data_IF_342152133538
#
_entry.id   IF_342152133538
#
_cell.length_a   1.000
_cell.length_b   1.000
_cell.length_c   1.000
_cell.angle_alpha   90.00
_cell.angle_beta   90.00
_cell.angle_gamma   90.00
#
_symmetry.space_group_name_H-M   'P 1'
#
loop_
_entity.id
_entity.type
_entity.pdbx_description
1 polymer ?
#
# COMPACT_ATOMS: atom_id res chain seq x y z
N UNK A 1 -4.47 3.62 18.71
CA UNK A 1 -5.64 2.48 17.70
C UNK A 1 -4.44 2.57 16.57
N UNK A 2 -3.40 3.19 16.47
CA UNK A 2 -2.92 3.25 15.21
C UNK A 2 -1.42 2.33 15.06
N UNK A 3 -1.38 1.48 15.91
CA UNK A 3 -0.31 0.74 15.70
C UNK A 3 -0.40 -0.95 15.12
N UNK A 4 -2.32 -1.09 14.94
CA UNK A 4 -2.16 -2.65 14.46
C UNK A 4 -2.64 -2.32 12.94
N UNK A 5 -2.73 -1.51 11.80
CA UNK A 5 -2.82 -0.96 10.51
C UNK A 5 -1.64 -1.09 9.80
N UNK A 6 -0.76 -0.39 10.25
CA UNK A 6 0.69 -0.68 9.43
C UNK A 6 1.25 -2.04 9.59
N UNK A 7 0.80 -2.57 10.71
CA UNK A 7 1.58 -4.62 11.03
C UNK A 7 0.81 -5.56 10.10
N UNK A 8 -0.34 -5.09 9.09
CA UNK A 8 -1.15 -5.79 8.74
C UNK A 8 -0.48 -6.44 6.94
N UNK A 9 0.00 -4.94 6.00
CA UNK A 9 0.32 -5.61 5.68
C UNK A 9 1.52 -5.34 5.22
N UNK A 10 2.28 -4.94 6.00
CA UNK A 10 4.12 -5.26 6.47
C UNK A 10 4.04 -6.48 7.22
N UNK A 11 3.19 -7.27 7.54
CA UNK A 11 3.28 -8.26 8.57
C UNK A 11 2.77 -10.10 7.81
N UNK A 12 2.74 -9.72 6.30
CA UNK A 12 2.79 -11.54 6.10
C UNK A 12 4.65 -11.56 5.67
N UNK A 13 5.28 -10.43 5.53
CA UNK A 13 6.53 -10.19 5.69
C UNK A 13 7.31 -10.32 6.96
N UNK A 14 6.81 -9.20 7.76
CA UNK A 14 7.51 -9.21 8.91
C UNK A 14 7.07 -9.96 10.36
N UNK A 15 6.41 -11.23 10.26
CA UNK A 15 5.74 -11.48 11.74
C UNK A 15 7.08 -12.90 11.58
N UNK A 16 7.88 -13.11 11.59
CA UNK A 16 8.59 -13.92 11.73
C UNK A 16 9.48 -13.69 12.99
N UNK A 17 9.94 -12.56 13.40
CA UNK A 17 10.89 -12.10 14.41
C UNK A 17 10.65 -12.38 16.16
N UNK A 18 9.80 -13.24 16.25
CA UNK A 18 9.90 -13.44 17.77
C UNK A 18 9.71 -15.18 18.17
N UNK A 19 10.87 -15.55 17.81
CA UNK A 19 11.09 -16.45 18.59
C UNK A 19 12.67 -17.38 18.52
N UNK A 20 13.46 -16.72 18.71
CA UNK A 20 14.77 -17.43 19.02
C UNK A 20 15.63 -16.77 20.33
N UNK A 21 15.41 -17.14 21.44
CA UNK A 21 16.32 -17.09 22.52
C UNK A 21 16.39 -18.52 23.48
N UNK A 22 17.10 -19.22 23.21
CA UNK A 22 17.51 -20.08 24.67
C UNK A 22 17.73 -21.75 24.19
N UNK A 23 18.26 -22.29 23.53
CA UNK A 23 18.87 -23.48 24.65
C UNK A 23 20.34 -24.04 24.58
N UNK A 24 21.06 -23.65 24.75
CA UNK A 24 22.50 -24.08 24.84
C UNK A 24 22.81 -25.24 25.51
N UNK A 25 23.28 -26.59 24.78
CA UNK A 25 24.11 -27.30 26.12
C UNK A 25 23.73 -28.72 24.98
N UNK A 26 24.76 -29.51 24.64
CA UNK A 26 25.56 -30.43 24.58
C UNK A 26 26.58 -30.74 23.17
N UNK A 27 27.55 -30.87 23.39
CA UNK A 27 28.69 -31.36 22.33
C UNK A 27 28.83 -33.44 22.08
N UNK A 28 28.10 -33.62 21.27
CA UNK A 28 29.13 -35.22 21.39
C UNK A 28 29.74 -35.34 20.28
N UNK A 29 31.05 -36.26 19.78
CA UNK A 29 31.75 -35.93 18.82
C UNK A 29 31.41 -37.18 18.57
N UNK A 30 31.45 -37.72 17.48
CA UNK A 30 31.52 -38.70 16.53
C UNK A 30 31.72 -38.69 14.83
N UNK A 31 33.16 -38.76 14.79
CA UNK A 31 33.79 -38.63 13.81
C UNK A 31 33.49 -40.08 13.42
N UNK A 32 32.64 -40.06 12.03
CA UNK A 32 32.35 -41.25 10.72
C UNK A 32 33.57 -40.69 9.76
N UNK A 33 34.25 -40.84 9.40
CA UNK A 33 34.98 -40.75 8.20
C UNK A 33 34.07 -41.08 6.89
N UNK A 34 33.60 -40.80 6.10
CA UNK A 34 32.78 -41.01 5.23
C UNK A 34 33.66 -40.40 3.83
N UNK A 35 34.22 -40.76 3.43
CA UNK A 35 35.20 -40.55 1.93
C UNK A 35 33.52 -40.64 1.00
N UNK A 36 33.22 -39.15 0.84
CA UNK A 36 31.99 -38.64 -0.08
C UNK A 36 33.27 -38.61 -1.11
N UNK A 37 32.93 -38.84 -2.24
CA UNK A 37 33.59 -38.28 -3.95
C UNK A 37 32.62 -37.50 -4.18
N UNK A 38 33.04 -36.39 -4.16
CA UNK A 38 32.98 -35.00 -5.07
C UNK A 38 32.11 -35.70 -6.45
N UNK A 39 31.61 -36.16 -6.73
CA UNK A 39 30.26 -36.54 -8.10
C UNK A 39 30.01 -34.96 -8.54
N UNK A 40 30.61 -34.19 -9.22
CA UNK A 40 29.75 -32.91 -9.49
C UNK A 40 29.09 -33.46 -10.61
N UNK A 41 27.90 -33.55 -10.38
CA UNK A 41 26.56 -34.26 -10.63
C UNK A 41 26.67 -32.66 -11.34
N UNK A 42 26.96 -32.26 -12.60
CA UNK A 42 25.86 -30.95 -13.21
C UNK A 42 25.12 -31.93 -14.07
N UNK A 43 23.72 -31.80 -13.30
CA UNK A 43 22.42 -31.95 -13.71
C UNK A 43 22.17 -30.54 -14.62
N UNK A 44 21.73 -30.79 -15.70
CA UNK A 44 21.31 -29.80 -16.43
C UNK A 44 19.92 -29.52 -15.72
N UNK A 45 20.32 -28.40 -15.73
CA UNK A 45 19.20 -27.26 -15.12
C UNK A 45 17.76 -28.06 -15.83
N UNK A 46 16.66 -27.33 -15.48
CA UNK A 46 15.01 -27.74 -16.32
C UNK A 46 15.28 -27.55 -17.67
N UNK A 47 15.24 -28.45 -18.48
CA UNK A 47 15.42 -27.64 -20.08
C UNK A 47 14.05 -26.83 -20.15
N UNK A 48 14.09 -25.58 -20.15
CA UNK A 48 12.29 -24.95 -20.63
C UNK A 48 12.09 -25.00 -21.97
N UNK A 49 11.04 -25.08 -22.08
CA UNK A 49 10.60 -25.34 -23.56
C UNK A 49 10.61 -23.39 -23.83
N UNK A 50 11.17 -22.85 -24.51
CA UNK A 50 10.65 -21.31 -25.05
C UNK A 50 9.89 -21.38 -26.14
N UNK A 51 8.74 -20.41 -25.70
CA UNK A 51 8.03 -19.97 -27.28
C UNK A 51 7.88 -18.67 -27.52
N UNK A 52 9.22 -18.97 -28.56
CA UNK A 52 9.59 -17.97 -29.82
C UNK A 52 9.33 -16.37 -29.99
N UNK A 53 6.93 -16.72 -29.81
CA UNK A 53 6.27 -15.40 -29.84
C UNK A 53 6.17 -14.75 -28.41
N UNK A 54 6.05 -15.22 -27.20
CA UNK A 54 6.07 -14.67 -26.55
C UNK A 54 7.32 -14.07 -25.63
N UNK A 55 8.44 -15.51 -25.95
CA UNK A 55 9.70 -14.81 -25.52
C UNK A 55 10.05 -15.32 -23.95
N UNK A 56 9.20 -16.27 -23.76
CA UNK A 56 9.25 -17.04 -22.63
C UNK A 56 8.85 -18.20 -22.44
N UNK A 57 9.33 -18.94 -21.52
CA UNK A 57 9.10 -20.38 -20.82
C UNK A 57 7.67 -20.58 -21.39
N UNK A 58 6.86 -22.06 -21.54
CA UNK A 58 5.87 -22.72 -21.37
C UNK A 58 5.85 -23.67 -20.85
N UNK A 59 5.09 -24.36 -19.96
CA UNK A 59 5.03 -25.30 -19.71
C UNK A 59 3.67 -26.06 -19.72
N UNK A 60 3.75 -27.70 -19.60
CA UNK A 60 2.64 -28.39 -20.01
C UNK A 60 1.70 -28.70 -18.77
N UNK A 61 2.05 -28.01 -17.46
CA UNK A 61 1.20 -27.85 -16.57
C UNK A 61 1.36 -26.75 -15.54
N UNK A 62 0.54 -25.82 -15.04
CA UNK A 62 0.56 -24.55 -14.24
C UNK A 62 1.71 -24.91 -12.87
N UNK A 63 1.54 -26.52 -12.44
CA UNK A 63 1.90 -26.36 -11.37
C UNK A 63 3.97 -26.55 -11.80
N UNK A 64 3.89 -26.78 -13.12
CA UNK A 64 5.34 -26.85 -13.16
C UNK A 64 6.08 -25.23 -13.55
N UNK A 65 5.39 -24.15 -13.55
CA UNK A 65 5.40 -22.79 -14.26
C UNK A 65 5.74 -22.66 -12.93
N UNK A 66 4.98 -22.58 -11.74
CA UNK A 66 5.01 -22.15 -10.34
C UNK A 66 6.07 -22.87 -9.59
N UNK A 67 6.69 -23.76 -9.84
CA UNK A 67 7.47 -24.61 -9.39
C UNK A 67 8.82 -24.27 -9.70
N UNK A 68 8.94 -23.64 -11.25
CA UNK A 68 10.44 -23.26 -11.79
C UNK A 68 10.04 -21.58 -11.53
N UNK A 69 9.39 -21.13 -11.21
CA UNK A 69 9.35 -19.71 -10.29
C UNK A 69 10.37 -19.57 -9.46
N UNK A 70 9.39 -20.53 -8.52
CA UNK A 70 9.80 -20.93 -6.99
C UNK A 70 11.29 -21.01 -6.80
N UNK A 71 11.86 -21.91 -7.69
CA UNK A 71 13.38 -22.49 -8.28
C UNK A 71 14.17 -21.19 -8.26
N UNK A 72 13.57 -20.24 -9.39
CA UNK A 72 14.41 -19.69 -9.58
C UNK A 72 14.90 -17.90 -8.77
N UNK A 73 13.75 -17.91 -8.15
CA UNK A 73 13.17 -17.04 -7.08
C UNK A 73 14.53 -17.24 -6.10
N UNK A 74 14.61 -19.02 -5.19
CA UNK A 74 15.23 -19.29 -4.71
C UNK A 74 16.50 -19.14 -4.43
N UNK A 75 17.11 -19.59 -6.19
CA UNK A 75 18.58 -19.34 -6.05
C UNK A 75 19.02 -17.93 -6.27
N UNK A 76 17.97 -17.05 -6.52
CA UNK A 76 18.21 -15.63 -7.00
C UNK A 76 18.81 -15.46 -8.14
N UNK A 77 17.88 -16.75 -9.43
CA UNK A 77 18.64 -17.26 -10.76
C UNK A 77 17.74 -15.67 -11.56
N UNK A 78 18.48 -14.62 -11.82
CA UNK A 78 17.87 -13.54 -12.89
C UNK A 78 18.08 -14.47 -14.09
N UNK A 79 18.90 -14.65 -14.48
CA UNK A 79 18.66 -15.22 -15.86
C UNK A 79 17.44 -16.57 -16.19
N UNK A 80 17.03 -17.25 -15.09
CA UNK A 80 15.58 -18.63 -15.17
C UNK A 80 14.43 -17.35 -15.12
N UNK A 81 14.85 -16.74 -14.26
CA UNK A 81 13.37 -15.53 -13.69
C UNK A 81 13.33 -15.24 -15.20
N UNK A 82 14.32 -14.19 -15.67
CA UNK A 82 13.64 -13.45 -17.06
C UNK A 82 13.12 -14.75 -18.38
N UNK A 83 13.76 -16.20 -18.25
CA UNK A 83 13.14 -17.21 -18.99
C UNK A 83 11.64 -17.47 -18.66
N UNK A 84 11.51 -17.72 -16.87
CA UNK A 84 10.31 -18.10 -16.87
C UNK A 84 9.25 -16.79 -16.75
N UNK A 85 9.25 -15.46 -16.75
CA UNK A 85 8.58 -14.54 -16.55
C UNK A 85 8.43 -13.41 -17.81
N UNK A 86 9.50 -13.78 -18.99
CA UNK A 86 9.52 -13.04 -19.94
C UNK A 86 10.67 -11.76 -19.37
N UNK A 87 11.45 -11.02 -20.59
CA UNK A 87 12.62 -10.47 -20.54
C UNK A 87 11.96 -8.85 -19.64
N UNK A 88 10.57 -8.44 -19.60
CA UNK A 88 10.25 -7.40 -18.87
C UNK A 88 9.84 -7.61 -17.12
N UNK A 89 9.95 -9.28 -16.92
CA UNK A 89 9.73 -8.91 -15.54
C UNK A 89 9.76 -8.45 -14.29
N UNK A 90 10.87 -7.52 -14.50
CA UNK A 90 11.42 -6.55 -13.72
C UNK A 90 10.57 -5.74 -13.25
N UNK A 91 9.45 -5.41 -14.17
CA UNK A 91 8.16 -4.23 -13.83
C UNK A 91 7.22 -4.61 -12.83
N UNK A 92 7.37 -6.14 -12.81
CA UNK A 92 6.40 -6.89 -12.03
C UNK A 92 7.13 -7.18 -10.54
N UNK A 93 8.37 -7.50 -11.09
CA UNK A 93 9.33 -8.37 -9.98
C UNK A 93 10.63 -7.35 -9.74
N UNK A 94 10.38 -5.97 -9.13
CA UNK A 94 11.88 -4.95 -9.05
C UNK A 94 12.76 -5.79 -8.18
N UNK A 95 13.63 -6.52 -8.67
CA UNK A 95 14.35 -7.57 -7.14
C UNK A 95 15.34 -6.69 -6.93
N UNK A 96 15.59 -4.99 -7.46
CA UNK A 96 15.93 -3.82 -6.90
C UNK A 96 15.89 -3.90 -5.00
N UNK A 97 14.20 -3.61 -5.18
CA UNK A 97 13.63 -3.44 -3.77
C UNK A 97 13.59 -4.83 -3.43
N UNK A 98 13.79 -5.86 -3.38
CA UNK A 98 13.79 -6.83 -2.85
C UNK A 98 14.95 -7.54 -2.11
N UNK A 99 15.19 -7.65 -1.09
CA UNK A 99 16.36 -7.95 -0.07
C UNK A 99 16.01 -9.60 0.55
N UNK A 100 17.69 -9.82 1.14
CA UNK A 100 17.61 -11.55 0.75
C UNK A 100 16.67 -11.81 2.30
N UNK A 101 15.87 -11.02 3.03
CA UNK A 101 14.98 -11.32 3.87
C UNK A 101 13.83 -11.47 3.17
N UNK A 102 13.57 -10.67 2.83
CA UNK A 102 11.70 -11.09 1.63
C UNK A 102 12.25 -12.11 0.28
N UNK A 103 13.00 -12.63 0.18
CA UNK A 103 13.46 -14.14 -0.26
C UNK A 103 13.07 -14.86 1.05
N UNK A 104 13.34 -14.84 1.80
CA UNK A 104 13.62 -15.96 3.08
C UNK A 104 12.29 -16.05 3.29
N UNK A 105 11.40 -15.00 3.56
CA UNK A 105 9.95 -14.81 3.98
C UNK A 105 9.11 -15.50 3.32
N UNK A 106 9.21 -15.33 1.41
CA UNK A 106 8.99 -15.77 0.48
C UNK A 106 8.84 -17.53 0.24
N UNK A 107 9.99 -18.05 0.64
CA UNK A 107 10.67 -19.37 0.83
C UNK A 107 9.63 -19.90 1.90
N UNK A 108 9.95 -19.94 3.18
CA UNK A 108 9.48 -19.92 4.12
C UNK A 108 7.46 -20.16 4.04
N UNK A 109 7.36 -18.98 3.26
CA UNK A 109 5.56 -19.23 2.90
C UNK A 109 5.38 -20.10 1.65
N UNK A 110 6.35 -20.10 0.77
CA UNK A 110 5.85 -21.19 -0.44
C UNK A 110 6.50 -22.70 0.33
N UNK A 111 6.87 -22.48 1.38
CA UNK A 111 7.01 -24.43 2.20
C UNK A 111 5.88 -25.00 2.73
N UNK A 112 5.51 -23.35 3.24
CA UNK A 112 4.00 -24.00 3.98
C UNK A 112 3.26 -23.73 3.34
N UNK A 113 2.41 -23.31 2.09
CA UNK A 113 1.40 -23.79 1.14
C UNK A 113 1.69 -23.24 -0.22
N UNK A 114 1.31 -23.61 -0.95
CA UNK A 114 1.77 -22.88 -2.58
C UNK A 114 0.27 -23.84 -3.35
N UNK A 115 -0.40 -23.63 -2.96
CA UNK A 115 -1.88 -24.02 -3.81
C UNK A 115 -2.07 -23.27 -5.27
N UNK A 116 -2.87 -23.62 -6.33
CA UNK A 116 -3.01 -23.40 -7.20
C UNK A 116 -4.48 -23.01 -6.99
N UNK A 117 -4.92 -22.04 -7.41
CA UNK A 117 -5.99 -21.39 -6.85
C UNK A 117 -6.44 -21.29 -8.69
N UNK A 118 -7.63 -21.85 -9.23
CA UNK A 118 -8.74 -21.80 -10.46
C UNK A 118 -9.34 -20.31 -10.71
N UNK A 119 -9.22 -19.37 -11.83
CA UNK A 119 -9.93 -18.37 -12.22
C UNK A 119 -10.30 -18.38 -13.92
N UNK A 120 -11.28 -19.67 -13.56
CA UNK A 120 -12.29 -20.05 -14.73
C UNK A 120 -11.16 -21.34 -15.35
N UNK A 121 -11.06 -21.71 -16.57
CA UNK A 121 -10.93 -22.51 -17.08
C UNK A 121 -9.54 -22.71 -17.68
N UNK A 122 -8.56 -21.94 -18.08
CA UNK A 122 -7.49 -20.89 -18.74
C UNK A 122 -6.74 -20.62 -17.99
N UNK A 123 -6.97 -20.19 -16.56
CA UNK A 123 -5.81 -19.19 -15.84
C UNK A 123 -6.02 -19.76 -14.20
N UNK A 124 -5.00 -19.84 -13.28
CA UNK A 124 -4.87 -19.77 -12.50
C UNK A 124 -4.13 -19.32 -11.41
N UNK A 125 -4.19 -19.11 -10.45
CA UNK A 125 -3.33 -17.93 -9.03
C UNK A 125 -2.84 -18.79 -8.42
N UNK A 126 -1.23 -18.36 -8.13
CA UNK A 126 -0.76 -19.51 -6.67
C UNK A 126 -0.90 -18.41 -5.41
N UNK A 127 -1.55 -19.43 -4.85
CA UNK A 127 -1.62 -18.74 -3.12
C UNK A 127 -0.30 -19.36 -2.54
N UNK A 128 -0.05 -18.46 -1.42
CA UNK A 128 1.46 -18.34 -0.56
C UNK A 128 0.91 -18.48 0.80
N UNK A 129 1.46 -19.45 1.49
CA UNK A 129 1.30 -19.20 2.89
C UNK A 129 0.03 -19.82 3.25
N UNK A 130 -0.15 -19.20 4.88
CA UNK A 130 -1.73 -19.56 5.47
C UNK A 130 -2.84 -17.84 5.25
N UNK A 131 -3.44 -18.16 3.82
CA UNK A 131 -3.79 -16.75 3.76
C UNK A 131 -4.87 -16.56 2.80
N UNK A 132 -5.25 -16.00 2.23
CA UNK A 132 -5.81 -15.25 0.40
C UNK A 132 -5.00 -14.77 -0.08
N UNK A 133 -3.18 -14.64 0.99
CA UNK A 133 -2.60 -13.82 -0.27
C UNK A 133 -2.47 -14.71 -1.56
N UNK A 134 -2.26 -13.98 -2.85
CA UNK A 134 -2.30 -14.62 -4.11
C UNK A 134 -0.79 -13.57 -4.89
N UNK A 135 -0.14 -14.30 -5.51
CA UNK A 135 0.88 -13.71 -6.72
C UNK A 135 0.26 -13.48 -7.50
N UNK A 136 0.33 -11.97 -8.02
CA UNK A 136 -0.24 -10.82 -8.76
C UNK A 136 -0.30 -11.00 -10.16
N UNK A 137 0.69 -12.17 -10.33
CA UNK A 137 0.89 -12.27 -11.47
C UNK A 137 0.65 -13.89 -11.70
N UNK A 138 -1.05 -13.90 -12.72
CA UNK A 138 -1.25 -15.37 -12.59
C UNK A 138 -0.79 -16.18 -13.90
N UNK A 139 -1.00 -17.23 -14.13
CA UNK A 139 -0.27 -18.47 -14.96
C UNK A 139 -1.58 -18.56 -15.64
N UNK A 140 -1.49 -18.34 -17.29
CA UNK A 140 -2.57 -18.62 -18.27
C UNK A 140 -2.23 -19.62 -19.22
N UNK A 141 -3.61 -20.37 -19.71
CA UNK A 141 -2.93 -21.40 -20.81
C UNK A 141 -2.93 -20.49 -22.37
N UNK A 142 -1.90 -21.08 -23.05
CA UNK A 142 -1.62 -20.56 -24.08
C UNK A 142 -2.17 -21.40 -25.51
N UNK A 143 -1.87 -21.49 -26.40
CA UNK A 143 -1.73 -22.16 -27.67
C UNK A 143 -0.35 -23.54 -27.69
N UNK A 144 0.40 -22.87 -26.77
CA UNK A 144 1.97 -23.66 -26.54
C UNK A 144 1.99 -24.48 -24.92
N UNK A 145 0.87 -24.05 -24.64
CA UNK A 145 0.94 -24.26 -22.81
C UNK A 145 0.72 -23.01 -21.70
N UNK A 146 1.20 -23.48 -20.74
CA UNK A 146 0.66 -22.58 -19.81
C UNK A 146 1.99 -21.54 -19.48
N UNK A 147 1.87 -20.44 -18.87
CA UNK A 147 3.07 -19.45 -18.84
C UNK A 147 2.33 -18.03 -18.30
N UNK A 148 3.79 -17.44 -17.25
CA UNK A 148 2.91 -16.33 -16.17
C UNK A 148 2.78 -14.94 -17.57
N UNK A 149 1.24 -14.53 -17.43
CA UNK A 149 0.55 -13.91 -18.08
C UNK A 149 1.46 -11.83 -17.37
N UNK A 150 2.52 -11.74 -17.65
CA UNK A 150 3.15 -10.71 -17.02
C UNK A 150 2.11 -9.14 -16.92
N UNK A 151 1.43 -9.01 -18.33
CA UNK A 151 0.78 -8.13 -18.83
C UNK A 151 -0.30 -7.85 -17.96
N UNK A 152 -1.16 -8.96 -17.74
CA UNK A 152 -1.85 -9.09 -16.42
C UNK A 152 -1.77 -9.14 -14.98
N UNK A 153 -0.50 -9.28 -14.93
CA UNK A 153 0.30 -9.75 -13.43
C UNK A 153 0.49 -7.44 -13.33
N UNK A 154 1.19 -6.89 -14.23
CA UNK A 154 1.10 -5.31 -14.21
C UNK A 154 -0.34 -5.14 -13.45
N UNK A 155 -1.25 -5.02 -14.60
CA UNK A 155 -2.93 -4.53 -13.97
C UNK A 155 -2.77 -5.07 -12.70
N UNK A 156 -2.88 -6.30 -12.85
CA UNK A 156 -3.36 -6.71 -11.26
C UNK A 156 -2.45 -5.83 -9.99
N UNK A 157 -1.54 -5.70 -10.29
CA UNK A 157 -0.42 -4.96 -9.10
C UNK A 157 -0.92 -3.35 -9.24
N UNK A 158 -1.26 -2.65 -10.62
CA UNK A 158 -1.83 -1.65 -10.50
C UNK A 158 -2.95 -1.21 -10.09
N UNK A 159 -4.16 -2.20 -10.27
CA UNK A 159 -5.60 -2.70 -8.82
C UNK A 159 -4.96 -2.21 -7.80
N UNK A 160 -4.46 -3.07 -7.41
CA UNK A 160 -4.09 -3.33 -6.17
C UNK A 160 -3.41 -2.08 -5.33
N UNK A 161 -2.37 -1.17 -6.41
CA UNK A 161 -1.62 -0.03 -5.43
C UNK A 161 -2.95 0.76 -5.09
N UNK A 162 -3.81 0.72 -6.63
CA UNK A 162 -4.96 1.90 -6.31
C UNK A 162 -5.60 1.91 -5.33
N UNK A 163 -6.24 0.70 -5.16
CA UNK A 163 -6.99 0.39 -4.10
C UNK A 163 -6.54 0.63 -2.86
N UNK A 164 -5.11 0.22 -2.43
CA UNK A 164 -4.35 0.55 -1.16
C UNK A 164 -4.23 1.84 -0.77
N UNK A 165 -3.76 2.58 -1.89
CA UNK A 165 -3.49 4.38 -2.13
C UNK A 165 -4.69 4.57 -1.64
N UNK A 166 -6.21 4.25 -2.00
CA UNK A 166 -7.39 4.98 -1.83
C UNK A 166 -7.91 4.57 -0.51
N UNK A 167 -7.23 3.35 0.02
CA UNK A 167 -7.92 3.25 0.97
C UNK A 167 -7.01 3.94 2.29
N UNK A 168 -5.80 4.33 2.32
CA UNK A 168 -5.23 4.68 2.59
C UNK A 168 -5.65 6.70 3.06
N UNK A 169 -5.75 7.17 1.91
CA UNK A 169 -6.51 8.39 1.49
C UNK A 169 -7.36 8.47 2.42
N UNK A 170 -8.51 7.94 2.33
CA UNK A 170 -9.76 7.64 3.34
C UNK A 170 -9.66 7.49 4.58
N UNK A 171 -8.44 7.13 5.02
CA UNK A 171 -8.34 7.25 6.38
C UNK A 171 -7.11 8.46 7.10
N UNK A 172 -6.15 8.78 5.97
CA UNK A 172 -5.65 9.96 5.93
C UNK A 172 -6.83 11.03 6.25
N UNK A 173 -8.02 11.22 5.82
CA UNK A 173 -9.58 12.27 5.59
C UNK A 173 -10.00 12.28 6.84
N UNK A 174 -10.06 10.50 7.53
CA UNK A 174 -10.46 10.50 8.81
C UNK A 174 -10.08 11.22 9.72
N UNK A 175 -8.36 10.59 10.19
CA UNK A 175 -7.33 11.05 10.82
C UNK A 175 -7.23 13.14 10.41
N UNK A 176 -7.91 13.81 9.48
CA UNK A 176 -7.58 14.84 9.36
C UNK A 176 -8.78 15.70 10.09
N UNK A 177 -10.22 14.79 10.19
CA UNK A 177 -10.61 15.37 11.46
C UNK A 177 -11.10 15.09 12.46
N UNK A 178 -10.65 13.50 12.46
CA UNK A 178 -10.16 13.45 14.11
C UNK A 178 -9.44 14.42 14.96
N UNK A 179 -7.94 15.02 13.78
CA UNK A 179 -7.13 16.15 14.35
C UNK A 179 -7.41 17.28 14.84
N UNK A 180 -8.17 17.53 13.75
CA UNK A 180 -8.90 18.75 13.87
C UNK A 180 -10.03 19.11 15.08
N UNK A 181 -10.52 18.31 15.29
CA UNK A 181 -11.49 17.76 16.35
C UNK A 181 -10.66 18.16 18.01
N UNK A 182 -9.68 17.40 17.98
CA UNK A 182 -8.58 17.57 18.95
C UNK A 182 -7.86 18.60 19.11
N UNK A 183 -7.56 19.60 17.94
CA UNK A 183 -6.82 20.51 17.94
C UNK A 183 -7.64 21.62 18.60
N UNK A 184 -8.52 21.72 18.44
CA UNK A 184 -9.98 22.81 18.49
C UNK A 184 -10.13 22.39 20.40
N UNK A 185 -10.02 21.67 21.24
CA UNK A 185 -10.07 21.36 22.15
C UNK A 185 -9.42 22.01 23.37
N UNK A 186 -8.15 22.87 22.57
CA UNK A 186 -7.47 23.44 23.41
C UNK A 186 -6.71 25.00 22.48
N UNK A 187 -6.48 26.14 23.26
CA UNK A 187 -5.77 26.94 22.87
C UNK A 187 -4.13 26.51 22.55
N UNK A 188 -4.21 26.05 21.31
CA UNK A 188 -2.90 25.11 21.18
C UNK A 188 -1.63 26.15 20.86
N UNK A 189 -1.81 27.47 20.54
CA UNK A 189 -0.93 28.56 19.38
C UNK A 189 -0.95 29.56 20.84
N UNK A 190 -1.58 29.73 21.66
CA UNK A 190 -1.80 30.60 22.93
C UNK A 190 -2.06 32.15 22.10
N UNK A 191 -3.07 32.03 21.63
CA UNK A 191 -4.12 33.58 21.59
C UNK A 191 -4.96 33.55 22.24
N UNK A 192 -5.29 32.92 23.13
CA UNK A 192 -6.28 33.01 24.13
C UNK A 192 -7.92 32.50 23.44
N UNK A 193 -8.02 31.64 21.97
CA UNK A 193 -9.37 31.53 20.96
C UNK A 193 -8.83 29.75 21.27
N UNK A 194 -10.10 29.31 20.85
CA UNK A 194 -10.02 27.92 20.46
C UNK A 194 -10.31 28.05 18.68
N UNK A 195 -9.60 27.28 18.13
CA UNK A 195 -9.49 27.62 16.88
C UNK A 195 -9.31 26.13 15.76
N UNK A 196 -9.55 26.06 14.63
CA UNK A 196 -9.08 24.52 13.74
C UNK A 196 -7.56 25.23 13.36
N UNK A 197 -6.98 24.37 13.30
CA UNK A 197 -5.66 24.41 12.64
C UNK A 197 -5.45 24.27 11.29
N UNK A 198 -4.86 25.48 10.30
CA UNK A 198 -4.81 25.90 9.17
C UNK A 198 -4.19 25.33 8.44
N UNK A 199 -3.27 24.53 9.12
CA UNK A 199 -1.68 24.00 8.06
C UNK A 199 -2.01 22.37 8.94
N UNK A 200 -0.53 21.32 8.28
CA UNK A 200 -1.02 19.95 8.57
C UNK A 200 0.26 20.24 8.97
N UNK A 201 1.45 20.93 9.02
CA UNK A 201 2.82 20.82 9.61
C UNK A 201 2.68 22.06 10.28
N UNK A 202 2.92 22.34 11.74
CA UNK A 202 3.19 23.53 12.60
C UNK A 202 4.47 24.05 11.72
N UNK A 203 4.43 25.56 11.91
CA UNK A 203 5.90 26.25 11.65
C UNK A 203 6.43 25.95 12.52
N UNK A 204 8.07 26.15 12.17
CA UNK A 204 9.28 25.78 13.52
C UNK A 204 8.99 26.54 14.75
N UNK A 205 8.86 25.95 16.15
CA UNK A 205 8.39 26.48 17.35
C UNK A 205 7.32 26.66 17.58
N UNK A 206 6.23 26.47 16.74
CA UNK A 206 4.78 27.28 17.08
C UNK A 206 3.96 25.92 17.03
N UNK A 207 2.66 25.65 17.23
CA UNK A 207 1.84 24.73 17.30
C UNK A 207 0.32 25.62 16.65
N UNK A 208 1.16 26.26 15.73
CA UNK A 208 -0.27 26.49 14.24
C UNK A 208 -0.72 25.41 12.89
N UNK A 209 -0.52 24.16 13.54
CA UNK A 209 -0.67 22.82 12.79
C UNK A 209 -1.32 22.30 13.48
N UNK A 210 -1.54 20.83 12.93
CA UNK A 210 -1.73 19.68 13.21
C UNK A 210 -0.62 18.54 13.81
N UNK A 211 0.59 18.79 13.09
CA UNK A 211 1.65 18.25 13.18
C UNK A 211 2.76 19.21 13.59
N UNK A 212 3.19 19.00 14.91
CA UNK A 212 4.58 19.13 15.54
C UNK A 212 5.63 18.36 16.16
N UNK A 213 6.78 19.03 15.95
CA UNK A 213 8.04 17.74 16.81
C UNK A 213 7.76 17.93 18.64
N UNK A 214 7.27 16.75 18.96
CA UNK A 214 7.41 16.75 20.51
C UNK A 214 8.79 16.48 21.14
N UNK A 215 8.77 17.38 22.08
CA UNK A 215 9.83 16.86 23.10
C UNK A 215 9.79 16.13 24.37
N UNK A 216 10.50 15.43 24.96
CA UNK A 216 10.21 13.99 25.90
C UNK A 216 9.34 14.31 26.88
N UNK A 217 8.72 16.04 27.48
CA UNK A 217 7.92 16.29 28.28
C UNK A 217 6.78 16.76 27.93
N UNK A 218 6.39 17.00 26.28
CA UNK A 218 5.32 17.71 25.40
C UNK A 218 4.19 16.86 25.36
N UNK A 219 3.28 17.02 25.28
CA UNK A 219 1.98 16.30 24.62
C UNK A 219 1.90 16.32 22.99
N UNK A 220 1.75 15.10 22.86
CA UNK A 220 1.81 14.57 21.24
C UNK A 220 0.82 15.40 20.65
N UNK A 221 1.51 16.01 18.85
CA UNK A 221 0.40 16.20 18.19
C UNK A 221 -0.72 15.29 17.80
N UNK A 222 -1.74 16.27 17.61
CA UNK A 222 -3.32 15.29 17.15
C UNK A 222 -2.68 14.49 15.94
N UNK A 223 -2.07 15.01 14.62
CA UNK A 223 -1.23 14.10 13.85
C UNK A 223 -0.20 13.28 14.11
N UNK A 224 -0.06 12.07 14.11
CA UNK A 224 1.33 11.72 14.62
C UNK A 224 2.23 11.58 13.14
N UNK A 225 3.05 11.28 13.56
CA UNK A 225 4.71 11.33 12.41
C UNK A 225 4.85 11.23 11.08
N UNK A 226 3.22 10.10 10.82
CA UNK A 226 3.27 9.85 9.86
C UNK A 226 2.77 10.80 8.32
N UNK A 227 1.88 11.55 9.26
CA UNK A 227 1.60 12.79 8.34
C UNK A 227 2.32 13.96 8.52
N UNK A 228 3.38 13.67 9.39
CA UNK A 228 4.48 14.91 9.75
C UNK A 228 5.35 14.95 7.92
N UNK A 229 5.26 13.95 7.21
CA UNK A 229 5.29 13.86 5.99
C UNK A 229 4.50 14.34 4.55
N UNK A 230 3.60 15.20 5.23
CA UNK A 230 3.08 15.83 4.03
C UNK A 230 3.82 17.11 4.10
N UNK A 231 5.04 17.57 2.98
CA UNK A 231 5.55 18.25 2.41
C UNK A 231 4.21 19.10 1.80
N UNK A 232 4.47 20.79 1.59
CA UNK A 232 3.49 21.18 0.44
C UNK A 232 4.01 20.98 -0.44
N UNK A 233 3.18 20.31 -1.54
CA UNK A 233 3.20 19.69 -3.21
C UNK A 233 3.66 17.98 -2.82
N UNK A 234 4.11 17.44 -1.67
CA UNK A 234 4.88 15.92 -1.42
C UNK A 234 3.27 15.42 -1.22
N UNK A 235 2.90 14.29 -2.11
CA UNK A 235 2.02 13.17 -1.86
C UNK A 235 2.29 12.34 -0.67
N UNK A 236 1.24 12.07 0.10
CA UNK A 236 0.60 10.89 1.24
C UNK A 236 0.03 9.35 0.74
N UNK A 237 0.70 8.35 0.41
CA UNK A 237 0.45 7.18 -0.11
C UNK A 237 -0.15 7.39 -1.72
N UNK A 238 0.35 8.37 -2.69
CA UNK A 238 -0.10 8.67 -3.78
C UNK A 238 -1.74 9.44 -4.34
N UNK A 239 -1.53 10.57 -2.90
CA UNK A 239 -2.35 11.80 -3.01
C UNK A 239 -2.46 13.09 -2.49
N UNK A 240 -2.56 14.10 -3.04
CA UNK A 240 -2.09 15.00 -2.67
C UNK A 240 -3.77 15.48 -1.86
N UNK A 241 -3.20 16.60 -0.75
CA UNK A 241 -4.35 17.28 0.27
C UNK A 241 -4.43 18.83 0.13
N UNK A 242 -5.51 19.24 0.11
CA UNK A 242 -5.34 20.59 0.62
C UNK A 242 -6.69 21.21 1.59
N UNK A 243 -6.25 21.56 2.18
CA UNK A 243 -7.29 22.33 3.53
C UNK A 243 -7.89 23.02 2.74
N UNK A 244 -9.68 23.46 2.45
CA UNK A 244 -10.86 24.26 2.26
C UNK A 244 -10.90 25.14 3.49
N UNK A 245 -11.07 26.32 3.14
CA UNK A 245 -11.28 27.24 4.35
C UNK A 245 -12.85 27.67 4.42
N UNK A 246 -13.87 27.16 3.21
CA UNK A 246 -15.00 27.36 3.03
C UNK A 246 -15.86 26.69 2.71
N UNK A 247 -17.12 25.96 2.41
CA UNK A 247 -18.35 25.66 2.02
C UNK A 247 -18.91 26.36 1.08
N UNK A 248 -19.83 25.55 -0.12
CA UNK A 248 -20.61 26.16 -1.19
C UNK A 248 -22.00 25.64 -1.01
N UNK A 249 -22.85 26.35 -1.57
CA UNK A 249 -24.29 25.90 -1.28
C UNK A 249 -24.75 24.96 -1.80
N UNK A 250 -24.19 23.88 -2.08
CA UNK A 250 -24.30 22.02 -1.84
C UNK A 250 -24.20 21.52 -0.49
N UNK A 251 -23.27 22.11 0.20
CA UNK A 251 -23.14 21.48 1.55
C UNK A 251 -23.88 22.23 2.43
N UNK A 252 -24.43 21.07 3.49
CA UNK A 252 -25.41 21.65 4.82
C UNK A 252 -25.09 22.27 5.20
N UNK A 253 -26.19 23.20 5.37
CA UNK A 253 -25.46 24.81 5.84
C UNK A 253 -25.40 25.70 4.99
N UNK A 254 -25.91 26.00 3.59
CA UNK A 254 -25.57 26.68 2.70
C UNK A 254 -23.87 27.16 2.61
N UNK A 255 -23.81 28.06 1.71
CA UNK A 255 -22.47 28.39 1.38
C UNK A 255 -21.85 29.49 2.89
N UNK A 256 -20.58 29.56 3.16
CA UNK A 256 -20.24 30.18 4.06
C UNK A 256 -18.99 29.94 4.40
N UNK A 257 -17.71 30.90 4.46
CA UNK A 257 -16.57 30.94 4.95
C UNK A 257 -16.49 30.05 6.39
N UNK A 258 -15.07 29.21 6.78
CA UNK A 258 -14.91 28.48 7.47
C UNK A 258 -14.00 29.66 8.63
N UNK A 259 -14.02 31.07 8.09
CA UNK A 259 -12.72 31.81 8.62
C UNK A 259 -13.77 33.01 9.72
N UNK A 260 -12.96 33.56 10.78
CA UNK A 260 -13.12 34.35 11.28
C UNK A 260 -12.51 35.62 11.21
N UNK A 261 -11.96 36.29 10.64
CA UNK A 261 -10.53 37.18 10.36
C UNK A 261 -9.72 36.31 9.43
N UNK A 262 -8.62 35.96 10.78
CA UNK A 262 -7.56 35.48 10.05
C UNK A 262 -7.64 34.10 10.98
N UNK A 263 -8.61 33.60 11.51
CA UNK A 263 -8.78 32.43 12.21
C UNK A 263 -9.87 31.43 11.65
N UNK A 264 -9.26 30.33 11.71
CA UNK A 264 -10.70 29.27 11.16
C UNK A 264 -11.14 28.84 12.11
N UNK A 265 -12.50 29.13 12.56
CA UNK A 265 -13.23 28.89 13.65
C UNK A 265 -14.69 28.41 13.55
N UNK A 266 -15.03 28.52 12.18
CA UNK A 266 -16.58 28.17 11.92
C UNK A 266 -16.87 27.09 11.74
N UNK A 267 -16.08 26.46 11.06
CA UNK A 267 -15.67 24.68 10.16
C UNK A 267 -14.06 24.55 10.22
N UNK A 268 -14.32 23.82 9.49
CA UNK A 268 -12.66 23.18 8.47
C UNK A 268 -13.41 21.80 7.30
N UNK A 269 -12.59 21.72 6.47
CA UNK A 269 -12.92 20.93 5.29
C UNK A 269 -11.25 20.66 4.60
N UNK A 270 -11.39 19.07 4.47
CA UNK A 270 -10.53 18.99 3.61
C UNK A 270 -10.79 18.35 2.58
N UNK A 271 -10.07 18.36 0.91
CA UNK A 271 -9.96 17.64 -0.10
C UNK A 271 -8.65 16.82 -0.73
N UNK A 272 -8.71 15.25 -0.62
CA UNK A 272 -7.68 14.29 -1.08
C UNK A 272 -7.99 14.49 -2.79
N UNK A 273 -6.96 14.23 -3.41
CA UNK A 273 -6.86 13.17 -4.98
C UNK A 273 -5.68 13.01 -5.49
N UNK A 274 -5.65 12.03 -6.04
CA UNK A 274 -5.06 11.26 -6.84
C UNK A 274 -4.03 12.27 -7.68
N UNK A 275 -2.56 11.68 -7.02
CA UNK A 275 -1.61 12.84 -7.73
C UNK A 275 -1.12 11.85 -9.20
N UNK A 276 -1.57 10.79 -9.25
CA UNK A 276 -1.32 10.01 -11.10
C UNK A 276 -3.08 9.29 -11.52
N UNK A 277 -3.64 10.23 -11.86
CA UNK A 277 -4.86 9.49 -12.09
C UNK A 277 -5.06 8.25 -12.70
N UNK A 278 -5.78 6.95 -12.14
CA UNK A 278 -5.39 5.63 -12.76
C UNK A 278 -4.31 4.93 -12.50
N UNK A 279 -3.09 6.00 -11.48
CA UNK A 279 -2.05 4.98 -11.54
C UNK A 279 -1.71 4.81 -9.74
N UNK A 280 -1.93 6.22 -9.61
CA UNK A 280 -1.97 6.57 -7.76
C UNK A 280 -3.43 6.49 -7.48
N UNK A 281 -4.37 6.61 -7.95
CA UNK A 281 -5.93 6.31 -7.39
C UNK A 281 -6.43 6.47 -8.65
N UNK A 282 -8.16 6.43 -8.41
CA UNK A 282 -9.17 7.17 -8.92
C UNK A 282 -9.78 7.94 -8.36
N UNK A 283 -10.92 8.05 -7.57
CA UNK A 283 -11.05 8.58 -6.53
C UNK A 283 -10.44 9.46 -5.95
N UNK A 284 -11.10 10.79 -5.84
CA UNK A 284 -11.33 11.77 -4.86
C UNK A 284 -11.89 12.03 -3.72
N UNK A 285 -11.36 12.51 -2.52
CA UNK A 285 -12.03 12.79 -1.39
C UNK A 285 -12.35 13.73 -0.77
N UNK A 286 -13.21 13.91 -0.14
CA UNK A 286 -13.84 15.67 0.79
C UNK A 286 -14.52 15.49 1.76
N UNK A 287 -13.58 16.06 3.32
CA UNK A 287 -14.69 16.05 4.46
C UNK A 287 -15.12 17.26 4.95
N UNK A 288 -15.36 17.61 5.85
CA UNK A 288 -16.08 18.66 6.45
C UNK A 288 -16.13 18.49 8.00
N UNK A 289 -16.31 19.48 9.00
CA UNK A 289 -16.39 19.59 10.39
C UNK A 289 -17.83 18.43 10.65
N UNK A 290 -18.58 18.16 9.59
CA UNK A 290 -19.71 17.51 9.78
C UNK A 290 -19.36 15.63 9.54
N UNK A 291 -17.74 15.43 9.04
CA UNK A 291 -17.88 13.55 9.35
C UNK A 291 -18.17 12.89 8.38
N UNK A 292 -18.69 13.35 7.49
CA UNK A 292 -18.63 12.32 6.43
C UNK A 292 -18.33 13.30 4.92
N UNK A 293 -17.46 12.09 4.69
CA UNK A 293 -16.31 11.92 3.97
C UNK A 293 -17.44 11.88 2.62
N UNK A 294 -16.61 12.07 1.48
CA UNK A 294 -17.62 12.07 -0.24
C UNK A 294 -16.62 11.69 -0.76
N UNK A 295 -16.71 11.18 -1.77
CA UNK A 295 -15.91 10.66 -2.90
C UNK A 295 -16.36 11.04 -4.61
N UNK A 296 -15.50 10.63 -4.94
CA UNK A 296 -15.81 11.20 -6.67
C UNK A 296 -15.19 10.98 -7.56
N UNK A 297 -14.87 10.46 -8.99
CA UNK A 297 -14.25 9.68 -9.64
C UNK A 297 -14.41 11.43 -10.78
N UNK A 298 -13.29 12.19 -10.10
CA UNK A 298 -12.82 13.44 -11.65
C UNK A 298 -12.26 13.38 -12.98
N UNK A 299 -12.11 11.71 -13.08
CA UNK A 299 -11.00 11.36 -14.47
C UNK A 299 -9.75 11.81 -14.32
N UNK A 300 -9.27 12.17 -15.54
CA UNK A 300 -7.93 12.33 -15.64
C UNK A 300 -7.86 13.58 -15.75
N UNK A 301 -8.42 14.13 -15.76
CA UNK A 301 -8.57 16.16 -15.43
C UNK A 301 -8.60 16.03 -14.29
N UNK A 302 -8.99 15.24 -13.34
CA UNK A 302 -8.75 15.44 -11.67
C UNK A 302 -7.76 16.40 -11.30
N UNK A 303 -7.19 16.36 -11.67
CA UNK A 303 -5.54 17.42 -10.96
C UNK A 303 -6.22 18.56 -11.23
N UNK A 304 -6.34 19.01 -12.77
CA UNK A 304 -6.51 20.89 -12.65
C UNK A 304 -8.17 21.18 -11.82
N UNK A 305 -9.17 19.92 -12.27
CA UNK A 305 -10.36 20.44 -11.72
C UNK A 305 -10.15 20.86 -10.14
N UNK A 306 -9.09 19.55 -9.14
CA UNK A 306 -9.27 19.66 -8.11
C UNK A 306 -8.78 21.42 -7.45
N UNK A 307 -7.56 22.17 -8.46
CA UNK A 307 -6.78 22.84 -7.92
C UNK A 307 -7.95 23.95 -8.11
N UNK A 308 -8.57 23.83 -9.00
CA UNK A 308 -9.87 25.10 -8.99
C UNK A 308 -11.32 24.91 -7.75
N UNK A 309 -10.97 23.70 -7.29
CA UNK A 309 -12.03 23.88 -6.04
C UNK A 309 -11.94 24.65 -4.63
N UNK A 310 -12.68 25.61 -4.99
CA UNK A 310 -12.19 26.70 -3.87
C UNK A 310 -12.86 26.42 -2.42
N UNK A 311 -13.47 25.39 -2.50
CA UNK A 311 -14.80 25.34 -1.35
C UNK A 311 -14.84 23.89 -1.33
N UNK A 312 -15.33 23.40 0.17
CA UNK A 312 -15.68 22.16 0.31
C UNK A 312 -17.69 22.34 -0.19
N UNK A 313 -17.92 21.68 -1.62
CA UNK A 313 -19.17 21.86 -2.13
C UNK A 313 -19.38 20.51 -3.00
N UNK A 314 -19.67 19.53 -2.00
CA UNK A 314 -19.79 18.14 -2.73
C UNK A 314 -21.69 18.08 -2.68
N UNK A 315 -21.69 18.48 -4.03
CA UNK A 315 -22.97 18.83 -5.24
C UNK A 315 -23.32 17.06 -5.91
N UNK A 316 -23.49 17.67 -7.15
CA UNK A 316 -23.82 16.01 -7.92
C UNK A 316 -22.39 15.27 -8.35
N UNK A 317 -22.45 14.21 -8.05
CA UNK A 317 -21.51 13.24 -8.84
C UNK A 317 -20.72 13.14 -7.13
N UNK A 318 -20.56 13.62 -6.31
CA UNK A 318 -19.92 13.64 -4.96
C UNK A 318 -21.20 12.97 -4.26
N UNK A 319 -20.82 10.99 -4.35
CA UNK A 319 -21.67 10.60 -3.30
C UNK A 319 -20.39 10.15 -1.66
N UNK A 320 -21.71 9.86 -0.60
CA UNK A 320 -21.07 9.62 0.80
C UNK A 320 -20.16 8.17 0.64
N UNK A 321 -18.93 7.97 0.73
CA UNK A 321 -17.69 7.13 0.77
C UNK A 321 -18.81 6.28 1.62
N UNK A 322 -18.51 4.75 1.47
CA UNK A 322 -19.44 3.89 2.57
C UNK A 322 -18.09 3.13 3.40
N UNK A 323 -19.08 3.76 4.70
CA UNK A 323 -18.13 3.22 5.59
C UNK A 323 -17.06 2.00 5.75
N UNK A 324 -16.12 2.32 5.68
CA UNK A 324 -14.84 1.31 6.18
C UNK A 324 -15.23 0.47 7.31
N UNK A 325 -16.31 -0.42 6.96
CA UNK A 325 -16.18 -1.32 8.65
C UNK A 325 -14.76 -2.12 8.29
N UNK A 326 -13.83 -1.64 9.16
CA UNK A 326 -12.59 -2.52 9.47
C UNK A 326 -13.20 -4.13 10.14
N UNK A 327 -12.18 -4.77 9.64
CA UNK A 327 -12.53 -5.95 10.13
C UNK A 327 -13.10 -6.31 11.49
N UNK A 328 -14.24 -6.40 11.79
CA UNK A 328 -14.93 -6.84 13.44
C UNK A 328 -13.86 -7.49 13.76
N UNK A 329 -12.97 -7.32 15.16
CA UNK A 329 -12.25 -7.43 15.66
C UNK A 329 -12.92 -8.53 16.47
N UNK A 330 -13.37 -10.06 16.39
CA UNK A 330 -13.47 -10.85 16.95
C UNK A 330 -12.63 -11.77 17.92
#
# INVERSE_FOLDING_TARGET
MNKLFETKQLTVLSRLQTSAKNLSGLLAVVAVLCTVSCSDTDQPGPQLNIDTTLGQAVFAAPGDAANAFALALRNGDSEMLSKVLGANYREVLPLDAVDGEDINNFNKAWEKSNDLLPQGEHKVLITIGEGDWTLPIPISEGESGWYFDVEEGRERMRIRRIGRNELAAMQAVLAYYDGQMEYAQADRNGNGMLEYAQKFISSPGERDGLFWEVGDSDKPSPLGPLMGNLSPGGGYHGYFYRILKAQGENARGGAYSYMLGDKMRVGFALIAWPEEYGESGVMSFMVSHAGIVYEQNLGPDGVEITEEIPSYNPGEGWLAAKEVSGPTIN
#
